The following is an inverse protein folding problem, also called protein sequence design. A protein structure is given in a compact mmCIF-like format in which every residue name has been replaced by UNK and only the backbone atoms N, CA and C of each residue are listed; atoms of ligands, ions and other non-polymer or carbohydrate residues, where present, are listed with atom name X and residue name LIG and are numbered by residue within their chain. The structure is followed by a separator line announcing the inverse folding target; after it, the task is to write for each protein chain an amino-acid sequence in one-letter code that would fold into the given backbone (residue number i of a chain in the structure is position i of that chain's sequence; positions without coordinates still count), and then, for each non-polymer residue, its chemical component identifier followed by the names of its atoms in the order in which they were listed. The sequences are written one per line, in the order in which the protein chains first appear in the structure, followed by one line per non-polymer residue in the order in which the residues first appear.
data_IF_879415645407
#
_entry.id   IF_879415645407
#
_cell.length_a   1.000
_cell.length_b   1.000
_cell.length_c   1.000
_cell.angle_alpha   90.00
_cell.angle_beta   90.00
_cell.angle_gamma   90.00
#
_symmetry.space_group_name_H-M   'P 1'
#
loop_
_entity.id
_entity.type
_entity.pdbx_description
1 polymer ?
#
# COMPACT_ATOMS: atom_id res chain seq x y z
N UNK A 1 -19.55 14.83 -7.19
CA UNK A 1 -19.14 15.39 -8.42
C UNK A 1 -18.30 14.69 -9.28
N UNK A 2 -19.09 14.55 -10.31
CA UNK A 2 -17.89 14.00 -11.68
C UNK A 2 -17.01 14.87 -12.19
N UNK A 3 -15.55 14.57 -11.72
CA UNK A 3 -14.88 15.68 -12.21
C UNK A 3 -14.47 16.25 -13.51
N UNK A 4 -15.86 16.61 -13.87
CA UNK A 4 -16.36 17.40 -15.44
C UNK A 4 -17.59 18.11 -14.79
N UNK A 5 -17.63 18.80 -14.04
CA UNK A 5 -18.79 19.41 -13.41
C UNK A 5 -19.81 19.05 -13.14
N UNK A 6 -20.31 17.52 -13.20
CA UNK A 6 -21.95 17.38 -13.36
C UNK A 6 -21.78 16.56 -11.80
N UNK A 7 -22.58 17.06 -10.81
CA UNK A 7 -22.97 16.80 -9.26
C UNK A 7 -24.02 15.95 -9.67
N UNK A 8 -24.22 15.25 -9.27
CA UNK A 8 -25.34 14.22 -8.45
C UNK A 8 -25.67 14.22 -7.19
N UNK A 9 -26.73 14.25 -6.97
CA UNK A 9 -27.42 14.19 -5.44
C UNK A 9 -27.54 12.61 -5.53
N UNK A 10 -26.16 11.94 -4.14
CA UNK A 10 -26.10 10.51 -3.94
C UNK A 10 -27.34 9.96 -3.83
N UNK A 11 -28.48 10.61 -3.32
CA UNK A 11 -29.42 10.21 -2.95
C UNK A 11 -30.91 9.81 -3.78
N UNK A 12 -30.50 10.35 -5.17
CA UNK A 12 -31.59 10.38 -6.23
C UNK A 12 -30.75 9.89 -7.74
N UNK A 13 -29.20 9.27 -7.07
CA UNK A 13 -28.59 8.71 -8.21
C UNK A 13 -29.07 7.14 -8.17
N UNK A 14 -29.96 6.64 -9.37
CA UNK A 14 -29.80 5.24 -9.45
C UNK A 14 -28.54 4.17 -10.10
N UNK A 15 -27.47 4.84 -10.07
CA UNK A 15 -25.96 4.23 -10.50
C UNK A 15 -25.71 3.43 -9.01
N UNK A 16 -24.54 2.45 -8.95
CA UNK A 16 -24.18 1.85 -8.15
C UNK A 16 -22.62 2.37 -7.98
N UNK A 17 -22.80 3.66 -7.09
CA UNK A 17 -21.28 4.27 -6.60
C UNK A 17 -21.33 4.14 -4.98
N UNK A 18 -20.28 4.62 -4.71
CA UNK A 18 -19.63 4.20 -3.31
C UNK A 18 -18.92 5.42 -2.94
N UNK A 19 -18.88 5.92 -1.52
CA UNK A 19 -18.27 7.22 -1.38
C UNK A 19 -18.07 6.70 0.16
N UNK A 20 -16.43 7.30 0.38
CA UNK A 20 -15.78 7.21 1.82
C UNK A 20 -15.64 8.96 1.86
N UNK A 21 -15.96 8.98 3.04
CA UNK A 21 -16.19 11.11 3.39
C UNK A 21 -14.43 10.67 4.14
N UNK A 22 -14.07 12.21 4.64
CA UNK A 22 -12.96 12.84 4.80
C UNK A 22 -12.96 12.20 6.53
N UNK A 23 -13.97 11.89 7.21
CA UNK A 23 -14.49 11.37 8.79
C UNK A 23 -14.09 9.63 8.63
N UNK A 24 -14.69 9.19 7.67
CA UNK A 24 -14.01 7.63 7.30
C UNK A 24 -12.55 7.38 6.96
N UNK A 25 -11.94 8.26 6.42
CA UNK A 25 -10.43 7.68 5.89
C UNK A 25 -9.58 8.39 6.99
N UNK A 26 -10.00 9.37 7.83
CA UNK A 26 -9.12 10.02 9.02
C UNK A 26 -9.14 9.08 9.97
N UNK A 27 -9.79 7.94 10.15
CA UNK A 27 -9.91 6.80 11.34
C UNK A 27 -8.61 5.92 10.86
N UNK A 28 -8.38 5.84 9.35
CA UNK A 28 -7.58 4.95 8.83
C UNK A 28 -6.32 4.92 8.06
N UNK A 29 -5.22 5.57 9.15
CA UNK A 29 -4.33 6.05 8.44
C UNK A 29 -2.98 5.52 8.17
N UNK A 30 -2.67 5.28 6.85
CA UNK A 30 -1.72 4.20 6.34
C UNK A 30 -0.56 4.94 5.60
N UNK A 31 0.75 4.49 5.68
CA UNK A 31 1.43 5.19 4.82
C UNK A 31 1.31 5.13 3.43
N UNK A 32 0.45 4.11 2.76
CA UNK A 32 0.04 4.29 1.21
C UNK A 32 -1.27 4.45 1.27
N UNK A 33 -1.94 5.25 0.86
CA UNK A 33 -3.60 5.61 0.75
C UNK A 33 -4.28 4.51 -0.27
N UNK A 34 -3.62 3.85 -0.61
CA UNK A 34 -4.22 2.59 -1.47
C UNK A 34 -5.03 1.68 -0.46
N UNK A 35 -3.98 1.34 1.18
CA UNK A 35 -4.10 0.36 1.76
C UNK A 35 -5.40 0.86 2.93
N UNK A 36 -5.45 2.27 2.77
CA UNK A 36 -6.38 3.31 3.84
C UNK A 36 -7.36 3.11 3.40
N UNK A 37 -8.35 2.45 2.37
CA UNK A 37 -9.51 2.32 1.38
C UNK A 37 -9.63 0.70 2.01
N UNK A 38 -9.06 0.17 2.44
CA UNK A 38 -9.46 -1.44 2.54
C UNK A 38 -10.59 -1.44 4.23
N UNK A 39 -12.04 -2.17 3.29
CA UNK A 39 -13.12 -2.23 3.96
C UNK A 39 -14.15 -1.18 3.71
N UNK A 40 -13.38 0.32 3.50
CA UNK A 40 -14.17 1.29 3.51
C UNK A 40 -15.44 1.10 2.62
N UNK A 41 -14.88 0.80 1.20
CA UNK A 41 -15.67 1.20 0.48
C UNK A 41 -16.25 -0.12 -0.31
N UNK A 42 -17.70 -0.27 -0.42
CA UNK A 42 -18.58 -1.48 -0.56
C UNK A 42 -18.44 -1.82 -2.15
N UNK A 43 -17.92 -2.93 -2.67
CA UNK A 43 -17.40 -3.51 -4.19
C UNK A 43 -15.93 -3.32 -4.77
N UNK A 44 -15.29 -1.99 -4.16
CA UNK A 44 -13.98 -2.36 -3.89
C UNK A 44 -13.02 -3.36 -3.58
N UNK A 45 -12.48 -4.23 -3.87
CA UNK A 45 -11.28 -4.94 -3.78
C UNK A 45 -10.13 -4.55 -3.62
N UNK A 46 -9.78 -4.40 -1.92
CA UNK A 46 -7.96 -3.85 -1.88
C UNK A 46 -7.12 -5.27 -0.95
N UNK A 47 -6.10 -5.43 -2.18
CA UNK A 47 -5.61 -6.43 -1.66
C UNK A 47 -3.85 -5.79 -1.99
N UNK A 48 -3.22 -6.17 -0.81
CA UNK A 48 -2.41 -5.65 -0.29
C UNK A 48 -1.30 -7.55 -0.59
N UNK A 49 -0.50 -6.66 -1.14
CA UNK A 49 0.27 -7.93 -2.51
C UNK A 49 1.88 -8.28 -1.80
N UNK A 50 2.15 -7.09 -0.90
CA UNK A 50 3.64 -7.05 -0.02
C UNK A 50 3.48 -7.14 1.37
N UNK A 51 4.16 -7.56 2.23
CA UNK A 51 4.43 -6.29 3.22
C UNK A 51 5.79 -5.48 3.65
N UNK A 52 6.17 -5.74 2.73
CA UNK A 52 7.74 -4.49 2.45
C UNK A 52 7.16 -3.00 2.58
N UNK A 53 7.71 -2.71 3.97
CA UNK A 53 7.79 -1.42 4.33
C UNK A 53 7.35 -0.23 3.38
N UNK A 54 7.94 -0.06 2.20
CA UNK A 54 7.60 0.78 1.20
C UNK A 54 7.27 0.46 0.26
N UNK A 55 7.28 -0.74 -0.36
CA UNK A 55 6.66 -1.15 -1.52
C UNK A 55 4.74 -1.86 -1.29
N UNK A 56 4.00 -1.40 -0.17
CA UNK A 56 2.79 -2.15 0.22
C UNK A 56 2.00 -1.24 -0.10
N UNK A 57 2.08 -1.12 -1.62
CA UNK A 57 0.79 -0.26 -2.59
C UNK A 57 -0.28 -1.27 -2.70
N UNK A 58 -1.46 -1.48 -2.27
CA UNK A 58 -2.22 -2.25 -2.64
C UNK A 58 -2.99 -2.23 -3.75
N UNK A 59 -3.39 -3.45 -4.64
CA UNK A 59 -3.75 -3.41 -5.79
C UNK A 59 -5.24 -3.35 -5.36
N UNK A 60 -5.82 -1.85 -6.03
CA UNK A 60 -7.36 -1.78 -6.20
C UNK A 60 -7.86 -2.57 -7.15
N UNK A 61 -9.41 -3.13 -7.55
CA UNK A 61 -9.95 -3.61 -8.02
C UNK A 61 -11.63 -3.42 -7.88
N UNK A 62 -12.23 -3.05 -8.56
CA UNK A 62 -13.39 -2.94 -8.54
C UNK A 62 -14.36 -4.28 -9.22
N UNK A 63 -15.28 -4.69 -8.03
CA UNK A 63 -15.96 -5.84 -8.48
C UNK A 63 -15.56 -6.95 -9.34
N UNK A 64 -13.86 -6.83 -8.51
CA UNK A 64 -13.08 -8.45 -8.90
C UNK A 64 -12.32 -8.24 -9.93
N UNK A 65 -12.38 -9.18 -10.98
CA UNK A 65 -11.94 -10.02 -12.15
C UNK A 65 -12.79 -10.10 -13.07
N UNK A 66 -12.41 -9.00 -13.96
CA UNK A 66 -13.57 -8.42 -14.92
C UNK A 66 -13.02 -8.94 -16.38
N UNK A 67 -11.86 -9.27 -16.31
CA UNK A 67 -10.79 -9.52 -17.54
C UNK A 67 -9.40 -9.94 -17.33
N UNK A 68 -9.44 -10.73 -18.44
CA UNK A 68 -7.92 -11.69 -18.10
C UNK A 68 -6.30 -10.19 -17.89
N UNK A 69 -7.03 -9.84 -19.11
CA UNK A 69 -5.66 -8.52 -19.25
C UNK A 69 -5.17 -7.43 -17.88
N UNK A 70 -6.21 -6.89 -17.53
CA UNK A 70 -5.99 -5.72 -16.75
C UNK A 70 -7.19 -5.47 -16.13
N UNK A 71 -7.09 -5.73 -14.76
CA UNK A 71 -8.11 -5.31 -13.82
C UNK A 71 -7.90 -4.01 -12.93
N UNK A 72 -7.05 -3.02 -13.23
CA UNK A 72 -6.60 -2.06 -12.36
C UNK A 72 -7.57 -1.10 -12.91
N UNK A 73 -8.34 -0.48 -12.20
CA UNK A 73 -9.38 0.86 -12.32
C UNK A 73 -9.16 2.32 -12.43
N UNK A 74 -9.16 3.05 -13.33
CA UNK A 74 -8.91 4.14 -13.64
C UNK A 74 -9.00 5.29 -12.10
N UNK A 75 -8.13 5.74 -11.85
CA UNK A 75 -8.15 6.84 -10.63
C UNK A 75 -7.69 8.58 -11.22
N UNK A 76 -8.58 9.08 -10.85
CA UNK A 76 -8.76 10.24 -10.81
C UNK A 76 -8.90 11.02 -9.49
N UNK A 77 -7.74 11.84 -9.70
CA UNK A 77 -7.49 13.15 -8.71
C UNK A 77 -7.90 14.22 -9.20
N UNK A 78 -8.91 15.36 -8.55
CA UNK A 78 -9.25 16.23 -9.73
C UNK A 78 -9.41 16.15 -10.57
N UNK A 79 -9.99 15.20 -11.67
CA UNK A 79 -10.42 14.74 -13.01
C UNK A 79 -8.92 14.61 -13.90
N UNK A 80 -7.66 14.26 -13.00
CA UNK A 80 -6.41 14.20 -13.55
C UNK A 80 -6.48 12.69 -13.06
N UNK A 81 -5.40 12.05 -14.48
CA UNK A 81 -5.50 10.42 -13.97
C UNK A 81 -3.74 10.45 -13.64
N UNK A 82 -3.85 10.02 -12.02
CA UNK A 82 -2.85 10.16 -11.14
C UNK A 82 -3.07 9.21 -10.15
N UNK A 83 -1.78 8.50 -9.68
CA UNK A 83 -1.75 7.90 -8.50
C UNK A 83 -2.42 8.11 -7.08
N UNK A 84 -2.99 7.21 -6.34
CA UNK A 84 -3.49 7.24 -5.01
C UNK A 84 -2.47 7.36 -4.08
N UNK A 85 -1.21 6.74 -3.95
CA UNK A 85 -0.21 7.12 -3.49
C UNK A 85 0.61 8.29 -3.45
N UNK A 86 0.73 9.36 -4.80
CA UNK A 86 1.12 9.99 -4.92
C UNK A 86 0.35 11.50 -3.93
N UNK A 87 -0.53 11.33 -3.40
CA UNK A 87 -1.31 12.51 -2.39
C UNK A 87 -1.09 12.19 -0.97
N UNK A 88 -0.87 13.35 -0.45
CA UNK A 88 -1.25 13.28 1.16
C UNK A 88 -2.35 12.56 1.57
N UNK A 89 -2.43 11.88 2.52
CA UNK A 89 -3.97 11.34 3.03
C UNK A 89 -5.08 12.22 3.93
N UNK A 90 -4.18 13.42 4.34
CA UNK A 90 -4.71 14.81 4.69
C UNK A 90 -4.78 15.27 3.72
N UNK A 91 -5.09 15.29 2.40
CA UNK A 91 -5.28 16.13 1.27
C UNK A 91 -6.66 15.73 1.11
N UNK A 92 -6.78 14.73 1.39
CA UNK A 92 -7.93 14.08 0.51
C UNK A 92 -9.48 14.41 1.11
N UNK A 93 -10.54 14.67 0.63
CA UNK A 93 -11.55 15.27 1.12
C UNK A 93 -12.17 13.89 0.90
N UNK A 94 -12.83 13.42 0.09
CA UNK A 94 -13.26 11.87 -0.60
C UNK A 94 -13.12 11.26 -1.43
N UNK A 95 -13.49 9.74 -1.68
CA UNK A 95 -13.03 9.05 -2.69
C UNK A 95 -14.13 8.55 -3.00
N UNK A 96 -14.61 8.47 -4.14
CA UNK A 96 -15.76 8.12 -4.92
C UNK A 96 -15.32 6.90 -6.02
N UNK A 97 -15.87 5.68 -5.85
CA UNK A 97 -15.93 4.18 -6.53
C UNK A 97 -17.34 4.56 -7.80
N UNK A 98 -17.09 4.82 -8.93
CA UNK A 98 -17.83 4.17 -10.21
C UNK A 98 -18.09 2.61 -10.51
N UNK A 99 -18.99 1.97 -10.23
CA UNK A 99 -18.67 0.39 -10.15
C UNK A 99 -19.76 0.19 -11.63
N UNK A 100 -20.62 0.93 -12.21
CA UNK A 100 -21.04 0.46 -13.03
C UNK A 100 -21.33 1.09 -14.38
N UNK A 101 -21.13 0.82 -15.69
CA UNK A 101 -21.24 1.00 -16.94
C UNK A 101 -21.59 2.04 -17.16
N UNK A 102 -22.81 2.47 -16.43
CA UNK A 102 -23.61 3.60 -17.15
C UNK A 102 -22.58 5.07 -16.04
N UNK A 103 -22.15 4.98 -15.44
CA UNK A 103 -21.26 5.88 -14.73
C UNK A 103 -19.67 5.96 -15.18
N UNK A 104 -19.90 5.16 -15.49
CA UNK A 104 -18.16 4.80 -15.85
C UNK A 104 -17.96 5.14 -17.36
N UNK A 105 -19.51 5.20 -18.45
CA UNK A 105 -18.77 5.36 -19.91
C UNK A 105 -18.69 6.93 -20.19
N UNK A 106 -18.86 8.08 -19.29
CA UNK A 106 -18.29 9.09 -19.25
C UNK A 106 -16.68 9.32 -19.77
N UNK A 107 -16.15 8.23 -19.02
CA UNK A 107 -14.45 7.94 -18.87
C UNK A 107 -14.13 6.66 -20.08
N UNK A 108 -14.73 6.52 -21.16
CA UNK A 108 -14.20 6.13 -21.98
C UNK A 108 -13.67 4.47 -22.14
N UNK A 109 -13.26 3.64 -22.91
CA UNK A 109 -12.35 2.44 -22.78
C UNK A 109 -11.95 2.39 -21.15
N UNK A 110 -11.15 3.63 -21.13
CA UNK A 110 -10.61 3.36 -20.04
C UNK A 110 -11.23 3.24 -18.36
N UNK A 111 -12.45 3.49 -18.37
CA UNK A 111 -13.00 3.22 -17.50
C UNK A 111 -14.07 1.85 -17.06
N UNK A 112 -13.82 1.05 -18.12
CA UNK A 112 -14.64 -0.23 -18.11
C UNK A 112 -13.84 -1.36 -16.86
N UNK A 113 -12.89 -0.63 -16.52
CA UNK A 113 -12.50 -1.82 -15.09
C UNK A 113 -12.98 -1.02 -13.77
N UNK A 114 -14.01 0.43 -13.42
CA UNK A 114 -14.42 1.23 -12.78
C UNK A 114 -13.54 2.15 -12.61
N UNK A 115 -14.21 3.24 -12.37
CA UNK A 115 -13.66 4.23 -11.80
C UNK A 115 -13.28 5.43 -10.49
N UNK A 116 -12.08 5.32 -9.90
CA UNK A 116 -12.10 5.94 -8.57
C UNK A 116 -12.03 7.79 -8.82
N UNK A 117 -13.09 8.09 -8.20
CA UNK A 117 -12.87 9.73 -8.29
C UNK A 117 -12.66 10.07 -7.02
N UNK A 118 -11.03 10.64 -6.39
CA UNK A 118 -10.68 11.53 -5.81
C UNK A 118 -10.75 12.72 -5.81
N UNK A 119 -11.18 13.38 -4.69
CA UNK A 119 -11.82 14.85 -4.28
C UNK A 119 -10.61 15.52 -3.27
N UNK A 120 -9.92 16.27 -3.25
CA UNK A 120 -8.99 16.87 -2.94
C UNK A 120 -9.48 18.58 -1.97
N UNK A 121 -9.40 18.50 -0.73
CA UNK A 121 -9.61 19.13 -0.25
C UNK A 121 -9.04 21.04 -0.75
N UNK A 122 -10.38 21.85 -0.76
CA UNK A 122 -10.37 23.19 -1.03
C UNK A 122 -10.31 23.90 0.21
N UNK A 123 -9.75 24.81 -0.57
CA UNK A 123 -10.35 26.46 0.41
C UNK A 123 -12.04 26.77 0.79
N UNK A 124 -12.16 26.84 1.48
CA UNK A 124 -13.40 27.61 2.35
C UNK A 124 -13.19 28.87 2.77
N UNK A 125 -14.40 29.85 2.38
CA UNK A 125 -14.56 31.02 2.96
C UNK A 125 -15.07 30.60 4.13
N UNK A 126 -14.40 31.51 5.42
CA UNK A 126 -13.96 31.57 6.48
C UNK A 126 -13.04 32.08 7.37
N UNK A 127 -13.04 31.76 8.73
CA UNK A 127 -11.50 32.38 8.99
C UNK A 127 -10.02 31.41 9.39
N UNK A 128 -9.24 31.16 9.17
CA UNK A 128 -8.13 30.18 8.76
C UNK A 128 -8.05 29.43 9.66
N UNK A 129 -8.46 28.41 9.09
CA UNK A 129 -8.45 27.18 10.16
C UNK A 129 -7.01 26.15 9.91
N UNK A 130 -5.94 26.33 10.59
CA UNK A 130 -4.69 26.07 10.58
C UNK A 130 -4.53 24.60 11.51
N UNK A 131 -4.17 23.58 10.45
CA UNK A 131 -4.04 21.92 11.12
C UNK A 131 -2.81 21.37 11.44
N UNK A 132 -2.32 20.63 12.34
CA UNK A 132 -0.90 20.34 12.24
C UNK A 132 -0.86 18.55 12.79
N UNK A 133 -0.68 17.87 12.21
CA UNK A 133 -0.59 16.52 12.58
C UNK A 133 0.67 15.78 12.90
N UNK A 134 0.87 15.00 13.97
CA UNK A 134 2.35 14.25 13.75
C UNK A 134 1.80 12.96 13.77
N UNK A 135 2.26 11.77 12.68
CA UNK A 135 2.53 10.61 13.34
C UNK A 135 3.33 10.02 13.44
N UNK A 136 3.48 9.05 14.42
CA UNK A 136 4.64 8.02 14.46
C UNK A 136 4.31 6.68 13.72
N UNK A 137 4.80 6.00 13.52
CA UNK A 137 4.90 4.81 12.79
C UNK A 137 6.17 3.70 13.06
N UNK A 138 5.61 2.53 13.77
CA UNK A 138 6.41 1.64 14.00
C UNK A 138 6.23 0.13 13.37
N UNK A 139 6.56 -0.21 12.41
CA UNK A 139 6.26 -1.51 11.83
C UNK A 139 7.43 -2.53 12.46
N UNK A 140 7.04 -3.61 12.96
CA UNK A 140 8.12 -5.11 13.07
C UNK A 140 7.74 -6.05 11.65
N UNK A 141 8.24 -7.00 11.38
CA UNK A 141 7.92 -8.00 10.64
C UNK A 141 7.00 -9.42 11.16
N UNK A 142 5.78 -9.23 10.86
CA UNK A 142 5.18 -10.50 11.45
C UNK A 142 5.68 -11.69 11.56
N UNK A 143 6.38 -12.15 10.09
CA UNK A 143 6.60 -13.47 10.40
C UNK A 143 7.62 -13.51 9.13
N UNK A 144 8.82 -13.85 9.39
CA UNK A 144 9.97 -13.78 8.97
C UNK A 144 10.19 -16.09 8.13
N UNK A 145 10.52 -16.32 7.40
CA UNK A 145 10.77 -17.61 7.05
C UNK A 145 12.43 -18.06 7.90
N UNK A 146 11.81 -19.22 8.66
CA UNK A 146 12.83 -19.77 9.31
C UNK A 146 13.58 -20.66 8.89
N UNK A 147 14.96 -20.24 8.59
CA UNK A 147 16.24 -20.96 8.14
C UNK A 147 16.74 -21.89 8.80
N UNK A 148 16.91 -23.03 7.84
CA UNK A 148 17.72 -24.26 8.55
C UNK A 148 19.09 -24.16 8.40
N UNK A 149 19.72 -24.21 9.89
CA UNK A 149 21.30 -24.19 9.46
C UNK A 149 22.17 -24.54 8.66
N UNK A 150 23.28 -24.55 8.35
CA UNK A 150 24.00 -24.95 7.29
C UNK A 150 24.15 -26.76 7.40
N UNK A 151 24.58 -27.29 8.95
CA UNK A 151 24.28 -28.99 9.12
C UNK A 151 23.54 -29.35 9.15
N UNK A 152 22.18 -28.26 9.28
CA UNK A 152 20.83 -29.25 8.73
C UNK A 152 20.21 -29.74 7.26
N UNK A 153 20.75 -27.90 6.72
CA UNK A 153 20.66 -28.27 5.01
C UNK A 153 21.36 -29.25 4.24
N UNK A 154 22.87 -29.35 4.63
CA UNK A 154 23.79 -30.19 3.73
C UNK A 154 23.63 -31.81 4.51
N UNK A 155 23.42 -32.01 5.63
CA UNK A 155 22.79 -33.40 5.67
C UNK A 155 21.59 -33.19 5.23
N UNK A 156 20.96 -32.90 4.90
CA UNK A 156 19.31 -33.08 3.96
C UNK A 156 19.44 -33.06 3.17
N UNK A 157 20.61 -32.43 2.21
CA UNK A 157 20.73 -32.38 0.63
C UNK A 157 21.40 -33.78 0.67
N UNK A 158 22.51 -34.00 1.12
CA UNK A 158 22.94 -35.38 0.91
C UNK A 158 22.16 -36.43 0.75
N UNK A 159 20.97 -36.48 1.77
CA UNK A 159 20.32 -37.64 2.29
C UNK A 159 19.29 -37.65 0.74
N UNK A 160 18.81 -36.41 0.27
CA UNK A 160 17.92 -36.48 -0.81
C UNK A 160 18.40 -36.53 -2.11
N UNK A 161 20.05 -36.73 -2.31
CA UNK A 161 20.57 -36.94 -3.53
C UNK A 161 20.78 -38.59 -3.21
N UNK A 162 21.25 -39.30 -1.88
CA UNK A 162 21.18 -40.64 -1.73
C UNK A 162 19.82 -41.26 -2.40
N UNK A 163 19.29 -40.44 -2.11
CA UNK A 163 17.55 -41.22 -1.96
C UNK A 163 17.54 -41.23 -3.49
N UNK A 164 17.94 -40.12 -4.36
CA UNK A 164 18.09 -40.06 -5.84
C UNK A 164 18.74 -40.77 -6.62
N UNK A 165 19.36 -42.16 -5.74
CA UNK A 165 20.87 -42.70 -6.24
C UNK A 165 21.89 -41.87 -6.87
N UNK A 166 21.97 -40.45 -6.62
CA UNK A 166 23.40 -39.54 -6.67
C UNK A 166 24.00 -39.83 -5.45
N UNK A 167 25.51 -39.71 -5.90
CA UNK A 167 26.79 -39.33 -4.86
C UNK A 167 26.21 -38.44 -3.79
N UNK A 168 26.50 -38.23 -2.26
CA UNK A 168 26.57 -37.43 -1.89
C UNK A 168 27.28 -35.96 -1.81
N UNK A 169 26.87 -34.83 -1.83
CA UNK A 169 27.77 -33.81 -1.97
C UNK A 169 28.79 -33.33 -0.80
N UNK A 170 28.36 -33.75 0.59
CA UNK A 170 29.45 -33.29 1.69
C UNK A 170 29.98 -34.42 2.22
N UNK A 171 30.95 -34.28 2.45
CA UNK A 171 31.78 -35.87 3.19
C UNK A 171 31.58 -35.01 4.34
N UNK A 172 31.56 -36.69 5.05
CA UNK A 172 31.72 -36.54 6.70
C UNK A 172 32.61 -35.50 7.53
N UNK A 173 33.46 -35.07 6.62
CA UNK A 173 34.71 -33.84 7.25
C UNK A 173 33.37 -32.37 7.16
N UNK A 174 33.28 -32.28 5.67
CA UNK A 174 32.51 -31.00 6.03
C UNK A 174 31.31 -30.80 6.86
N UNK A 175 30.85 -32.06 7.23
CA UNK A 175 29.39 -31.85 8.03
C UNK A 175 29.65 -31.77 9.24
N UNK A 176 31.12 -32.26 9.44
CA UNK A 176 31.55 -32.10 11.09
C UNK A 176 31.96 -31.02 11.17
N UNK A 177 32.44 -29.85 10.09
CA UNK A 177 32.81 -28.91 9.91
C UNK A 177 31.63 -27.42 9.93
N UNK A 178 30.75 -28.17 9.18
CA UNK A 178 29.41 -26.95 9.57
C UNK A 178 29.17 -27.33 10.89
N UNK A 179 28.85 -28.86 11.52
CA UNK A 179 28.07 -28.73 12.50
C UNK A 179 29.15 -27.90 14.06
N UNK A 180 30.74 -28.31 13.85
CA UNK A 180 31.60 -27.23 14.77
C UNK A 180 31.88 -25.93 14.49
N UNK A 181 31.28 -25.22 13.28
CA UNK A 181 31.82 -24.38 12.61
C UNK A 181 32.94 -23.87 12.60
N UNK A 182 34.21 -24.78 12.33
CA UNK A 182 35.68 -24.75 12.41
C UNK A 182 36.06 -23.86 11.77
N UNK A 183 35.50 -23.44 10.33
CA UNK A 183 35.86 -22.17 9.36
C UNK A 183 34.59 -22.22 8.98
N UNK A 184 34.11 -20.92 9.64
CA UNK A 184 32.79 -20.21 8.86
C UNK A 184 33.09 -19.37 7.40
N UNK A 185 34.19 -19.07 7.17
CA UNK A 185 34.00 -18.51 6.07
C UNK A 185 34.21 -19.51 4.65
N UNK A 186 34.50 -20.50 5.32
CA UNK A 186 34.55 -22.34 4.02
C UNK A 186 32.81 -22.27 4.33
N UNK A 187 32.65 -22.70 5.45
CA UNK A 187 31.49 -23.18 5.97
C UNK A 187 30.32 -22.48 6.94
N UNK A 188 30.04 -21.63 6.32
CA UNK A 188 28.82 -20.80 6.53
C UNK A 188 27.30 -21.27 6.52
N UNK A 189 26.96 -20.99 8.15
CA UNK A 189 25.78 -20.96 8.64
C UNK A 189 25.43 -19.33 9.78
N UNK A 190 25.22 -18.40 8.63
CA UNK A 190 24.37 -17.49 8.86
C UNK A 190 23.18 -17.21 9.05
N UNK A 191 22.23 -16.70 9.15
CA UNK A 191 21.10 -16.54 8.84
C UNK A 191 21.27 -15.03 9.02
N UNK A 192 20.88 -14.55 7.36
CA UNK A 192 20.61 -13.53 6.47
C UNK A 192 19.85 -12.47 6.91
N UNK A 193 18.39 -13.56 7.49
CA UNK A 193 17.41 -12.34 7.43
C UNK A 193 17.90 -11.57 8.76
N UNK A 194 18.32 -12.04 10.11
CA UNK A 194 18.49 -11.64 11.46
C UNK A 194 19.87 -10.71 11.25
N UNK A 195 21.17 -11.09 10.49
CA UNK A 195 22.16 -9.80 10.09
C UNK A 195 21.62 -8.75 9.27
N UNK A 196 21.00 -9.11 8.07
CA UNK A 196 20.27 -8.08 7.34
C UNK A 196 19.34 -7.13 7.62
N UNK A 197 18.35 -7.61 8.22
CA UNK A 197 17.24 -7.01 9.07
C UNK A 197 17.29 -6.96 9.95
N UNK A 198 16.77 -5.33 10.27
CA UNK A 198 16.43 -4.50 11.83
C UNK A 198 14.99 -5.24 12.22
N UNK A 199 14.40 -5.57 13.61
CA UNK A 199 13.68 -5.62 14.39
C UNK A 199 12.39 -4.80 13.80
N UNK A 200 12.73 -3.47 13.66
CA UNK A 200 11.91 -2.48 13.67
C UNK A 200 12.13 -1.62 12.09
N UNK A 201 11.14 -0.91 12.07
CA UNK A 201 10.89 -0.09 11.29
C UNK A 201 10.36 1.15 11.73
N UNK A 202 11.12 2.33 11.45
CA UNK A 202 10.67 3.41 12.15
C UNK A 202 9.98 4.68 11.45
N UNK A 203 8.71 5.43 11.58
CA UNK A 203 8.79 6.46 10.55
C UNK A 203 8.06 7.61 10.95
N UNK A 204 8.26 9.06 10.64
CA UNK A 204 7.36 9.73 11.15
C UNK A 204 7.04 10.55 10.07
N UNK A 205 5.57 10.93 10.10
CA UNK A 205 5.20 12.01 9.27
C UNK A 205 4.54 13.08 9.66
N UNK A 206 4.87 14.42 9.33
CA UNK A 206 4.44 15.38 9.48
C UNK A 206 3.75 16.16 8.84
N UNK A 207 2.81 16.67 9.37
CA UNK A 207 1.63 17.35 8.23
C UNK A 207 1.19 18.79 8.91
N UNK A 208 1.58 19.67 8.00
CA UNK A 208 0.94 21.06 8.24
C UNK A 208 -0.08 21.16 7.34
N UNK A 209 -0.88 22.08 7.50
CA UNK A 209 -2.26 22.62 6.65
C UNK A 209 -2.83 23.93 7.19
N UNK A 210 -3.20 24.38 6.00
CA UNK A 210 -3.93 25.66 6.65
C UNK A 210 -5.45 25.97 5.25
N UNK A 211 -6.06 26.14 5.57
CA UNK A 211 -7.28 26.53 4.71
C UNK A 211 -7.78 27.76 5.34
N UNK A 212 -8.31 28.87 4.18
CA UNK A 212 -9.23 29.93 4.28
C UNK A 212 -9.77 30.86 3.32
N UNK A 213 -10.15 31.32 3.46
CA UNK A 213 -10.51 32.55 2.05
C UNK A 213 -12.02 33.59 2.68
N UNK A 214 -11.87 34.05 2.06
CA UNK A 214 -13.03 35.71 1.62
C UNK A 214 -13.60 35.34 0.22
N UNK A 215 -14.44 36.18 0.39
CA UNK A 215 -15.14 36.04 -0.96
C UNK A 215 -14.51 36.09 -2.42
N UNK A 216 -13.22 37.17 -2.36
CA UNK A 216 -12.53 36.80 -3.93
C UNK A 216 -11.17 35.61 -3.76
N UNK A 217 -10.87 35.38 -2.66
CA UNK A 217 -9.78 34.32 -2.90
C UNK A 217 -9.89 33.70 -1.43
N UNK A 218 -9.66 32.08 -1.78
CA UNK A 218 -10.42 30.85 -0.97
C UNK A 218 -8.42 30.32 -1.41
N UNK A 219 -7.52 29.59 -0.18
CA UNK A 219 -6.80 28.56 -0.18
C UNK A 219 -6.76 27.69 0.80
N UNK A 220 -5.64 26.91 -0.10
CA UNK A 220 -5.35 25.83 0.98
C UNK A 220 -4.11 25.50 0.29
N UNK A 221 -3.21 25.06 1.49
CA UNK A 221 -2.10 24.90 1.35
C UNK A 221 -1.76 24.10 2.26
N UNK A 222 -0.76 22.38 2.39
CA UNK A 222 -0.58 21.98 2.72
C UNK A 222 1.19 21.73 2.68
N UNK A 223 1.91 21.11 4.04
CA UNK A 223 3.16 21.11 4.20
C UNK A 223 3.61 19.21 4.72
N UNK A 224 3.77 18.47 3.76
CA UNK A 224 3.88 17.24 4.28
C UNK A 224 5.48 17.02 4.34
N UNK A 225 6.07 16.40 5.41
CA UNK A 225 7.33 15.34 5.52
C UNK A 225 7.36 14.28 6.39
N UNK A 226 7.38 13.36 5.15
CA UNK A 226 7.52 11.95 5.18
C UNK A 226 9.04 11.66 5.77
N UNK A 227 9.11 10.78 6.32
CA UNK A 227 10.86 10.16 7.09
C UNK A 227 10.67 8.85 7.59
N UNK A 228 11.12 7.64 6.55
CA UNK A 228 10.78 6.32 7.23
C UNK A 228 12.27 6.03 7.09
N UNK A 229 12.52 5.19 8.34
CA UNK A 229 13.96 4.19 8.21
C UNK A 229 14.03 2.86 8.20
N UNK A 230 13.99 2.25 6.97
CA UNK A 230 14.24 0.81 6.39
C UNK A 230 14.49 0.28 7.21
N UNK A 231 13.67 -1.46 7.42
CA UNK A 231 14.37 -2.68 8.27
C UNK A 231 15.87 -2.87 7.71
#
# INVERSE_FOLDING_TARGET
EYGRGISFNLKESTTATAVASEEELSHKKSINNSNMLYGLIPGLQVLQNSGNAWDDAATLRVRGYGTSSSTTPLVLVDGFERSLDQISADEIESVTVLKDAASTALYGMKGANGVILVKTKRGRMGKPEINFSYQFNMATPQRLPEFVDGYTYAKALNEGLTNDGLSARYSAKELEAFRTQSNPDVYPSVDWWDEALRDHSYGNNVTFSARGGGEFVRYFTQLNYLNCLLY
#
